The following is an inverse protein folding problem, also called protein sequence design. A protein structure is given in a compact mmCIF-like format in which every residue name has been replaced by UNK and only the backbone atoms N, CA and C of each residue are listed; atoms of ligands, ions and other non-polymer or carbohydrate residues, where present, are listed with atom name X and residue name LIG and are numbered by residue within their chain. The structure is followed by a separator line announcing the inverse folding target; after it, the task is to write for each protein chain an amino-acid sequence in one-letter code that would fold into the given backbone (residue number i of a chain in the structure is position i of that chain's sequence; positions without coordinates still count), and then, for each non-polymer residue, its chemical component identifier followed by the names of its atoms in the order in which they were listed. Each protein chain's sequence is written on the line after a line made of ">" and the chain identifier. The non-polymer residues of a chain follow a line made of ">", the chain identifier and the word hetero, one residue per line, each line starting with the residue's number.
data_IF_397631977805
#
_entry.id   IF_397631977805
#
_cell.length_a   1.000
_cell.length_b   1.000
_cell.length_c   1.000
_cell.angle_alpha   90.00
_cell.angle_beta   90.00
_cell.angle_gamma   90.00
#
_symmetry.space_group_name_H-M   'P 1'
#
loop_
_entity.id
_entity.type
_entity.pdbx_description
1 polymer ?
#
# COMPACT_ATOMS: atom_id res chain seq x y z
N UNK A 1 -18.66 -4.11 -9.44
CA UNK A 1 -18.64 -4.77 -10.93
C UNK A 1 -20.13 -4.54 -11.14
N UNK A 2 -20.26 -3.73 -12.43
CA UNK A 2 -21.32 -3.67 -12.78
C UNK A 2 -22.38 -4.65 -13.43
N UNK A 3 -23.53 -5.05 -13.63
CA UNK A 3 -24.14 -6.12 -13.84
C UNK A 3 -23.94 -6.41 -15.20
N UNK A 4 -23.49 -5.62 -15.99
CA UNK A 4 -22.79 -6.19 -17.38
C UNK A 4 -22.07 -6.58 -17.65
N UNK A 5 -21.35 -6.18 -16.92
CA UNK A 5 -19.70 -7.18 -16.63
C UNK A 5 -19.64 -8.46 -16.43
N UNK A 6 -20.76 -8.92 -15.74
CA UNK A 6 -20.16 -10.53 -14.89
C UNK A 6 -21.76 -11.24 -15.80
N UNK A 7 -22.84 -10.35 -16.04
CA UNK A 7 -23.96 -10.95 -16.60
C UNK A 7 -23.42 -12.54 -17.84
N UNK A 8 -22.97 -12.34 -19.02
CA UNK A 8 -22.41 -13.10 -19.94
C UNK A 8 -21.94 -14.65 -19.18
N UNK A 9 -21.26 -14.52 -18.33
CA UNK A 9 -20.79 -15.66 -17.40
C UNK A 9 -21.89 -16.30 -16.45
N UNK A 10 -22.72 -16.01 -16.24
CA UNK A 10 -23.87 -16.69 -14.94
C UNK A 10 -25.26 -16.04 -15.53
N UNK A 11 -25.40 -16.80 -16.45
CA UNK A 11 -27.15 -16.34 -17.28
C UNK A 11 -28.03 -17.19 -16.35
N UNK A 12 -29.07 -16.75 -16.25
CA UNK A 12 -30.13 -17.14 -14.84
C UNK A 12 -29.89 -17.67 -13.79
N UNK A 13 -28.78 -16.50 -13.63
CA UNK A 13 -28.65 -16.28 -12.00
C UNK A 13 -28.85 -15.24 -11.39
N UNK A 14 -28.73 -15.04 -10.27
CA UNK A 14 -28.82 -13.79 -9.30
C UNK A 14 -28.27 -13.35 -8.34
N UNK A 15 -27.86 -12.74 -8.08
CA UNK A 15 -27.00 -12.00 -6.83
C UNK A 15 -27.55 -12.61 -5.80
N UNK A 16 -27.11 -13.55 -4.57
CA UNK A 16 -28.14 -13.38 -3.39
C UNK A 16 -27.12 -12.67 -1.83
N UNK A 17 -26.32 -12.23 -2.60
CA UNK A 17 -25.59 -11.34 -1.35
C UNK A 17 -24.32 -10.39 -2.24
N UNK A 18 -24.08 -9.00 -1.94
CA UNK A 18 -23.06 -8.08 -2.25
C UNK A 18 -22.81 -7.04 -1.27
N UNK A 19 -21.40 -6.90 -0.76
CA UNK A 19 -21.23 -6.01 -0.12
C UNK A 19 -20.02 -4.89 -0.88
N UNK A 20 -19.87 -3.91 -1.01
CA UNK A 20 -19.33 -3.04 -1.27
C UNK A 20 -18.20 -2.14 -1.12
N UNK A 21 -17.14 -2.13 -1.00
CA UNK A 21 -16.17 -1.27 -0.55
C UNK A 21 -15.62 -0.48 -1.13
N UNK A 22 -15.29 0.64 -0.54
CA UNK A 22 -14.44 1.81 -1.53
C UNK A 22 -13.11 2.26 -0.76
N UNK A 23 -12.09 2.02 -0.74
CA UNK A 23 -10.72 2.34 -0.18
C UNK A 23 -9.97 3.67 -0.92
N UNK A 24 -9.94 4.32 -0.81
CA UNK A 24 -9.61 6.30 -1.09
C UNK A 24 -8.34 5.79 -1.03
N UNK A 25 -7.37 5.05 -0.17
CA UNK A 25 -5.67 4.86 -0.01
C UNK A 25 -5.11 4.14 -0.51
N UNK A 26 -5.87 2.80 -1.28
CA UNK A 26 -5.60 1.45 -1.42
C UNK A 26 -4.40 1.44 -2.77
N UNK A 27 -3.92 2.04 -2.90
CA UNK A 27 -2.77 2.27 -4.20
C UNK A 27 -2.41 3.40 -4.14
N UNK A 28 -1.05 3.92 -3.85
CA UNK A 28 -0.63 4.75 -4.24
C UNK A 28 0.18 5.47 -5.86
N UNK A 29 -0.40 6.52 -6.14
CA UNK A 29 -0.23 7.53 -7.34
C UNK A 29 0.91 8.15 -8.03
N UNK A 30 1.63 8.38 -6.83
CA UNK A 30 3.10 8.70 -7.15
C UNK A 30 3.60 7.81 -5.98
N UNK A 31 5.06 7.40 -6.17
CA UNK A 31 5.76 6.61 -5.69
C UNK A 31 7.04 7.59 -4.89
N UNK A 32 7.36 7.29 -4.24
CA UNK A 32 9.18 7.49 -3.59
C UNK A 32 10.37 6.69 -3.72
N UNK A 33 10.96 7.15 -4.97
CA UNK A 33 12.08 6.34 -5.78
C UNK A 33 12.84 5.19 -4.59
N UNK A 34 12.98 5.51 -3.09
CA UNK A 34 13.81 5.05 -2.00
C UNK A 34 13.02 4.11 -1.06
N UNK A 35 13.57 3.29 -0.58
CA UNK A 35 13.03 2.43 0.38
C UNK A 35 12.41 3.15 1.82
N UNK A 36 12.90 4.00 2.30
CA UNK A 36 12.35 5.03 3.17
C UNK A 36 12.85 6.37 3.21
N UNK A 37 12.25 7.12 4.01
CA UNK A 37 12.40 8.90 4.03
C UNK A 37 12.95 9.43 5.41
N UNK A 38 14.11 9.70 6.10
CA UNK A 38 14.61 9.97 7.19
C UNK A 38 14.19 11.73 7.02
N UNK A 39 13.25 11.87 8.07
CA UNK A 39 12.71 13.35 8.58
C UNK A 39 14.30 14.13 8.83
N UNK A 40 14.78 15.42 8.52
CA UNK A 40 15.79 16.74 9.20
C UNK A 40 15.20 16.62 10.58
N UNK A 41 15.07 15.75 11.57
CA UNK A 41 14.57 16.36 12.70
C UNK A 41 15.49 15.62 14.12
N UNK A 42 15.31 16.40 14.93
CA UNK A 42 16.31 15.86 15.96
C UNK A 42 16.45 14.44 16.77
N UNK A 43 15.41 14.09 16.55
CA UNK A 43 14.71 12.52 16.95
C UNK A 43 14.49 12.02 15.13
N UNK A 44 15.11 10.41 16.29
CA UNK A 44 14.73 10.16 14.59
C UNK A 44 13.00 9.69 14.35
N UNK A 45 12.50 9.81 13.23
CA UNK A 45 11.27 9.98 12.10
C UNK A 45 11.89 9.40 10.91
N UNK A 46 11.61 8.20 10.93
CA UNK A 46 11.78 7.74 9.37
C UNK A 46 9.91 7.60 8.48
N UNK A 47 9.94 7.48 7.50
CA UNK A 47 8.48 7.77 6.93
C UNK A 47 8.66 6.36 5.84
N UNK A 48 8.01 5.45 5.75
CA UNK A 48 8.04 4.18 5.36
C UNK A 48 6.48 3.68 4.86
N UNK A 49 6.20 2.71 3.74
CA UNK A 49 5.07 2.11 3.29
C UNK A 49 5.21 1.99 2.17
N UNK A 50 3.93 1.29 1.35
CA UNK A 50 3.99 0.82 -0.27
C UNK A 50 3.88 2.02 -1.20
N UNK A 51 4.18 3.13 -0.83
CA UNK A 51 4.57 4.27 -1.63
C UNK A 51 6.08 4.37 -1.58
N UNK A 52 7.14 3.73 -1.40
CA UNK A 52 7.76 4.03 -0.87
C UNK A 52 9.15 2.47 -1.40
N UNK A 53 9.91 2.45 -2.47
CA UNK A 53 10.86 1.61 -3.53
C UNK A 53 9.92 0.77 -4.04
N UNK A 54 9.01 1.04 -4.50
CA UNK A 54 8.05 0.04 -4.84
C UNK A 54 6.69 -0.22 -4.03
N UNK A 55 5.63 -0.35 -5.60
CA UNK A 55 4.02 -0.78 -5.00
C UNK A 55 4.02 -1.84 -4.13
N UNK A 56 2.70 -2.02 -3.95
CA UNK A 56 2.26 -3.51 -2.88
C UNK A 56 2.78 -3.61 -1.79
N UNK A 57 2.76 -5.11 -1.18
CA UNK A 57 2.77 -5.30 0.00
C UNK A 57 4.37 -5.58 0.08
N UNK A 58 4.91 -6.05 -0.80
CA UNK A 58 6.50 -6.37 -0.85
C UNK A 58 7.12 -5.24 -0.95
N UNK A 59 6.64 -4.46 -1.77
CA UNK A 59 6.86 -2.61 -0.86
C UNK A 59 7.37 -2.09 0.03
N UNK A 60 5.91 -2.55 0.71
CA UNK A 60 5.84 -1.75 2.43
C UNK A 60 6.90 -2.46 3.24
N UNK A 61 6.56 -3.94 2.71
CA UNK A 61 7.36 -4.61 3.51
C UNK A 61 9.15 -4.41 3.80
N UNK A 62 9.48 -4.67 2.49
CA UNK A 62 11.49 -4.17 2.03
C UNK A 62 11.42 -2.39 3.07
N UNK A 63 10.10 -1.69 2.67
CA UNK A 63 10.27 -0.27 3.17
C UNK A 63 10.19 -0.45 4.61
N UNK A 64 9.84 -1.26 5.32
CA UNK A 64 9.41 -0.98 6.57
C UNK A 64 10.94 -1.71 7.69
N UNK A 65 11.38 -2.48 6.74
CA UNK A 65 12.51 -3.68 6.81
C UNK A 65 13.76 -2.33 6.91
N UNK A 66 13.70 -1.38 5.83
CA UNK A 66 14.96 -0.21 5.66
C UNK A 66 14.74 0.76 6.53
N UNK A 67 13.49 1.17 6.85
CA UNK A 67 12.91 2.07 8.09
C UNK A 67 13.47 1.46 9.69
N UNK A 68 13.18 0.11 9.43
CA UNK A 68 13.68 -0.48 10.73
C UNK A 68 15.49 -0.36 11.03
N UNK A 69 16.03 -0.72 10.28
CA UNK A 69 17.62 -0.18 9.79
C UNK A 69 17.75 1.05 10.52
N UNK A 70 17.31 2.19 9.76
CA UNK A 70 17.71 3.32 9.69
C UNK A 70 17.66 3.92 11.02
N UNK A 71 16.37 3.75 12.13
CA UNK A 71 16.02 3.97 13.29
C UNK A 71 17.58 2.78 14.00
N UNK A 72 18.10 2.50 13.47
CA UNK A 72 19.01 1.66 14.40
C UNK A 72 20.29 1.94 14.29
N UNK A 73 20.13 2.52 13.56
CA UNK A 73 21.73 3.14 12.99
C UNK A 73 21.85 4.52 13.59
N UNK A 74 20.48 5.24 13.60
CA UNK A 74 20.61 6.37 14.33
C UNK A 74 20.99 6.35 15.79
N UNK A 75 19.96 5.38 16.45
CA UNK A 75 20.16 5.31 17.69
C UNK A 75 21.68 4.81 18.51
N UNK A 76 22.44 4.43 17.54
CA UNK A 76 24.08 4.47 18.13
C UNK A 76 24.33 5.45 18.11
#
# INVERSE_FOLDING_TARGET
>A
MLEEEWRPYARGCRVVEAQVKRWQYSLPITGYHERSLAAPTPFPLIFAGDAFGGPRVEGAALSGLDAGQRIVDALR
#
